data_IF_613760944466
#
_entry.id   IF_613760944466
#
_cell.length_a   1.000
_cell.length_b   1.000
_cell.length_c   1.000
_cell.angle_alpha   90.00
_cell.angle_beta   90.00
_cell.angle_gamma   90.00
#
_symmetry.space_group_name_H-M   'P 1'
#
loop_
_entity.id
_entity.type
_entity.pdbx_description
1 polymer ?
#
# COMPACT_ATOMS: atom_id res chain seq x y z
N UNK A 1 -38.20 -38.93 15.66
CA UNK A 1 -37.59 -38.63 14.15
C UNK A 1 -38.29 -37.02 13.91
N UNK A 2 -40.02 -37.23 14.00
CA UNK A 2 -39.81 -35.47 13.76
C UNK A 2 -39.14 -34.23 14.78
N UNK A 3 -38.98 -34.58 15.97
CA UNK A 3 -38.01 -33.25 16.41
C UNK A 3 -37.05 -33.44 16.15
N UNK A 4 -36.03 -34.48 15.41
CA UNK A 4 -34.69 -34.55 15.35
C UNK A 4 -34.62 -33.60 13.79
N UNK A 5 -35.67 -33.91 13.09
CA UNK A 5 -35.41 -33.40 11.84
C UNK A 5 -35.41 -31.54 11.94
N UNK A 6 -36.91 -30.98 12.71
CA UNK A 6 -37.23 -29.76 13.03
C UNK A 6 -35.83 -29.18 13.39
N UNK A 7 -35.54 -29.75 14.42
CA UNK A 7 -34.08 -29.04 15.01
C UNK A 7 -32.33 -29.01 13.70
N UNK A 8 -32.45 -29.77 12.71
CA UNK A 8 -31.45 -30.25 11.72
C UNK A 8 -32.07 -28.71 11.19
N UNK A 9 -33.49 -28.64 10.75
CA UNK A 9 -33.87 -27.84 10.05
C UNK A 9 -33.62 -26.32 10.25
N UNK A 10 -34.09 -25.87 11.33
CA UNK A 10 -33.81 -24.64 12.47
C UNK A 10 -32.04 -24.32 12.26
N UNK A 11 -31.55 -25.36 12.58
CA UNK A 11 -29.79 -25.15 12.56
C UNK A 11 -29.25 -24.58 11.49
N UNK A 12 -30.13 -25.49 10.35
CA UNK A 12 -29.86 -24.89 8.70
C UNK A 12 -30.14 -23.63 8.40
N UNK A 13 -31.26 -23.41 8.87
CA UNK A 13 -31.57 -21.96 8.70
C UNK A 13 -30.94 -20.85 9.57
N UNK A 14 -30.61 -21.26 10.63
CA UNK A 14 -30.02 -20.20 11.25
C UNK A 14 -28.41 -20.03 10.77
N UNK A 15 -27.56 -21.16 10.55
CA UNK A 15 -26.76 -21.06 9.51
C UNK A 15 -27.05 -20.18 8.19
N UNK A 16 -27.62 -20.59 7.63
CA UNK A 16 -27.70 -19.99 6.32
C UNK A 16 -27.99 -18.04 6.61
N UNK A 17 -28.99 -17.71 7.52
CA UNK A 17 -28.80 -16.63 8.31
C UNK A 17 -27.67 -15.72 8.66
N UNK A 18 -27.31 -16.67 8.99
CA UNK A 18 -25.47 -15.93 9.21
C UNK A 18 -24.27 -16.00 8.25
N UNK A 19 -25.32 -16.28 7.34
CA UNK A 19 -24.15 -16.33 5.84
C UNK A 19 -24.53 -15.33 4.96
N UNK A 20 -25.92 -14.40 5.20
CA UNK A 20 -26.11 -13.64 4.02
C UNK A 20 -25.81 -12.65 4.48
N UNK A 21 -25.61 -11.69 3.16
CA UNK A 21 -25.58 -10.17 2.92
C UNK A 21 -27.00 -9.01 3.35
N UNK A 22 -26.74 -8.99 4.63
CA UNK A 22 -27.82 -8.09 4.86
C UNK A 22 -28.56 -7.16 3.31
N UNK A 23 -30.24 -7.27 3.59
CA UNK A 23 -30.78 -6.93 2.45
C UNK A 23 -30.18 -4.94 2.17
N UNK A 24 -30.39 -3.90 3.06
CA UNK A 24 -29.47 -2.78 3.27
C UNK A 24 -27.84 -2.67 2.51
N UNK A 25 -27.54 -3.90 2.60
CA UNK A 25 -25.99 -3.81 1.94
C UNK A 25 -26.08 -4.42 0.32
N UNK A 26 -27.30 -5.14 -0.15
CA UNK A 26 -27.16 -5.62 -1.16
C UNK A 26 -27.91 -4.74 -1.91
N UNK A 27 -29.02 -3.32 -1.46
CA UNK A 27 -29.29 -2.76 -1.71
C UNK A 27 -28.53 -1.22 -2.48
N UNK A 28 -27.34 -1.04 -1.64
CA UNK A 28 -26.14 0.02 -2.10
C UNK A 28 -25.33 -1.03 -2.85
N UNK A 29 -25.00 -1.81 -3.24
CA UNK A 29 -23.82 -2.55 -3.59
C UNK A 29 -24.85 -2.65 -5.48
N UNK A 30 -26.04 -2.96 -5.17
CA UNK A 30 -26.81 -2.87 -6.49
C UNK A 30 -27.22 -1.52 -7.11
N UNK A 31 -27.45 -0.45 -6.15
CA UNK A 31 -27.23 1.10 -6.59
C UNK A 31 -26.13 1.64 -7.01
N UNK A 32 -24.89 1.30 -5.97
CA UNK A 32 -23.64 1.61 -6.50
C UNK A 32 -23.09 1.02 -7.95
N UNK A 33 -23.53 -0.23 -8.22
CA UNK A 33 -22.63 -0.98 -8.93
C UNK A 33 -23.41 0.01 -10.54
N UNK A 34 -24.81 0.18 -10.55
CA UNK A 34 -25.34 0.90 -11.12
C UNK A 34 -25.00 2.40 -11.57
N UNK A 35 -24.58 3.11 -10.57
CA UNK A 35 -24.12 4.20 -11.07
C UNK A 35 -22.72 4.38 -11.98
N UNK A 36 -21.36 3.22 -10.92
CA UNK A 36 -19.97 2.97 -11.77
C UNK A 36 -20.47 2.87 -13.08
N UNK A 37 -21.49 1.77 -13.13
CA UNK A 37 -21.71 1.25 -14.80
C UNK A 37 -22.08 2.44 -15.48
N UNK A 38 -22.93 3.12 -15.06
CA UNK A 38 -23.27 4.28 -15.80
C UNK A 38 -22.18 5.33 -16.25
N UNK A 39 -21.16 5.52 -15.23
CA UNK A 39 -19.79 6.88 -15.13
C UNK A 39 -19.17 6.62 -16.78
N UNK A 40 -18.42 7.94 -16.67
CA UNK A 40 -16.94 7.56 -17.34
C UNK A 40 -15.78 7.19 -16.42
N UNK A 41 -15.68 6.61 -15.73
CA UNK A 41 -14.74 6.09 -14.59
C UNK A 41 -13.84 4.69 -15.33
N UNK A 42 -12.70 5.22 -15.27
CA UNK A 42 -11.30 4.36 -15.90
C UNK A 42 -10.78 3.45 -14.59
N UNK A 43 -11.21 3.55 -13.45
CA UNK A 43 -10.94 2.84 -12.49
C UNK A 43 -10.71 1.31 -12.78
N UNK A 44 -9.70 0.25 -12.43
CA UNK A 44 -9.68 -0.99 -12.62
C UNK A 44 -10.62 -1.87 -11.98
N UNK A 45 -11.41 -1.24 -10.88
CA UNK A 45 -12.77 -1.77 -10.58
C UNK A 45 -13.98 -1.39 -11.47
N UNK A 46 -14.33 -0.37 -12.25
CA UNK A 46 -14.85 -0.89 -13.38
C UNK A 46 -14.82 -1.57 -14.24
N UNK A 47 -13.22 -1.65 -14.76
CA UNK A 47 -13.04 -2.58 -15.58
C UNK A 47 -13.26 -3.96 -15.52
N UNK A 48 -13.27 -4.44 -14.25
CA UNK A 48 -13.47 -5.62 -14.11
C UNK A 48 -14.84 -6.48 -13.13
N UNK A 49 -15.09 -5.45 -12.76
CA UNK A 49 -16.76 -5.55 -12.00
C UNK A 49 -17.73 -5.67 -12.77
N UNK A 50 -17.83 -6.87 -14.04
CA UNK A 50 -18.85 -7.07 -14.95
C UNK A 50 -20.10 -7.39 -14.09
N UNK A 51 -21.18 -7.35 -14.88
CA UNK A 51 -22.43 -8.02 -14.17
C UNK A 51 -22.42 -9.25 -13.54
N UNK A 52 -21.74 -10.69 -14.55
CA UNK A 52 -21.55 -11.50 -13.86
C UNK A 52 -20.94 -11.51 -12.82
N UNK A 53 -19.36 -10.82 -12.65
CA UNK A 53 -18.43 -11.09 -11.43
C UNK A 53 -19.02 -10.62 -10.16
N UNK A 54 -19.93 -9.28 -10.59
CA UNK A 54 -20.37 -8.80 -9.32
C UNK A 54 -21.89 -9.90 -9.07
N UNK A 55 -22.77 -10.10 -9.93
CA UNK A 55 -23.73 -11.35 -9.14
C UNK A 55 -23.12 -12.48 -8.61
N UNK A 56 -21.95 -12.73 -8.94
CA UNK A 56 -21.74 -13.90 -8.07
C UNK A 56 -20.81 -13.90 -7.22
N UNK A 57 -20.52 -12.22 -6.87
CA UNK A 57 -19.66 -11.81 -5.52
C UNK A 57 -20.62 -11.41 -4.66
N UNK A 58 -21.33 -10.72 -4.96
CA UNK A 58 -22.78 -9.53 -4.39
C UNK A 58 -23.11 -10.52 -2.79
N UNK A 59 -23.04 -11.55 -3.18
CA UNK A 59 -23.66 -12.23 -1.52
C UNK A 59 -22.74 -12.92 -0.43
N UNK A 60 -21.46 -13.04 -0.94
CA UNK A 60 -20.42 -13.46 -0.10
C UNK A 60 -20.00 -12.75 0.64
N UNK A 61 -19.52 -13.18 1.93
CA UNK A 61 -18.97 -12.72 3.34
C UNK A 61 -17.61 -13.69 3.43
N UNK A 62 -17.06 -12.58 3.90
CA UNK A 62 -15.51 -12.74 5.11
C UNK A 62 -15.69 -14.27 5.69
N UNK A 63 -14.79 -15.38 5.95
CA UNK A 63 -15.93 -16.75 7.03
C UNK A 63 -15.90 -15.82 8.26
N UNK A 64 -14.57 -14.99 8.90
CA UNK A 64 -14.00 -14.74 10.18
C UNK A 64 -14.43 -13.11 10.35
N UNK A 65 -14.50 -12.24 9.50
CA UNK A 65 -14.57 -11.01 9.74
C UNK A 65 -16.31 -10.30 9.04
N UNK A 66 -17.14 -11.36 8.06
CA UNK A 66 -18.17 -11.29 7.66
C UNK A 66 -17.98 -10.54 6.65
N UNK A 67 -16.93 -9.54 6.03
CA UNK A 67 -16.47 -8.44 5.72
C UNK A 67 -17.38 -9.03 4.14
N UNK A 68 -17.90 -7.90 3.56
CA UNK A 68 -18.93 -7.44 1.99
C UNK A 68 -18.07 -7.45 1.29
N UNK A 69 -18.98 -7.63 -0.34
CA UNK A 69 -18.08 -7.02 -1.38
C UNK A 69 -18.05 -5.43 -1.19
N UNK A 70 -19.44 -4.96 -0.37
CA UNK A 70 -19.62 -3.27 -0.64
C UNK A 70 -18.20 -3.09 0.33
N UNK A 71 -17.94 -3.24 1.54
CA UNK A 71 -16.61 -2.92 2.20
C UNK A 71 -15.29 -3.08 1.54
N UNK A 72 -15.13 -3.88 0.58
CA UNK A 72 -14.28 -4.12 -1.08
C UNK A 72 -14.18 -2.97 -2.25
N UNK A 73 -15.48 -2.44 -2.40
CA UNK A 73 -15.26 -1.49 -3.21
C UNK A 73 -15.97 -0.26 -3.12
N UNK A 74 -16.45 -0.02 -1.79
CA UNK A 74 -16.88 1.27 -1.56
C UNK A 74 -16.03 2.30 -1.94
N UNK A 75 -14.87 2.75 -1.86
CA UNK A 75 -14.02 3.63 -2.10
C UNK A 75 -14.41 4.22 -3.57
N UNK A 76 -13.98 2.94 -4.33
CA UNK A 76 -14.29 3.14 -6.05
C UNK A 76 -15.72 3.41 -6.50
N UNK A 77 -16.66 3.18 -5.75
CA UNK A 77 -18.58 3.65 -5.88
C UNK A 77 -18.47 4.66 -5.61
N UNK A 78 -17.73 5.42 -4.21
CA UNK A 78 -17.68 6.89 -4.27
C UNK A 78 -16.89 7.95 -5.21
N UNK A 79 -16.22 7.42 -5.19
CA UNK A 79 -15.00 7.87 -6.23
C UNK A 79 -14.78 7.42 -7.16
N UNK A 80 -15.56 7.88 -8.49
CA UNK A 80 -15.29 7.77 -9.76
C UNK A 80 -13.79 7.80 -10.29
N UNK A 81 -13.23 8.42 -9.66
CA UNK A 81 -11.89 8.75 -10.64
C UNK A 81 -10.66 8.27 -10.02
N UNK A 82 -11.03 7.04 -9.23
CA UNK A 82 -9.77 6.62 -8.70
C UNK A 82 -8.99 5.25 -10.08
N UNK A 83 -7.99 5.49 -9.64
CA UNK A 83 -7.37 4.99 -10.46
C UNK A 83 -7.31 3.06 -10.76
N UNK A 84 -7.72 2.39 -9.45
CA UNK A 84 -7.97 1.12 -8.85
C UNK A 84 -9.22 1.01 -8.26
N UNK A 85 -9.63 1.28 -7.18
CA UNK A 85 -10.90 1.81 -6.65
C UNK A 85 -11.33 0.05 -5.52
N UNK A 86 -10.49 -0.30 -5.46
CA UNK A 86 -10.91 -1.20 -4.44
C UNK A 86 -9.95 -1.77 -3.24
N UNK A 87 -10.47 -2.12 -2.15
CA UNK A 87 -9.35 -2.15 -1.00
C UNK A 87 -10.14 -3.81 0.02
N UNK A 88 -8.66 -4.60 0.01
CA UNK A 88 -9.30 -5.96 1.18
C UNK A 88 -9.33 -5.11 3.02
N UNK A 89 -10.61 -5.50 2.85
CA UNK A 89 -10.93 -5.49 4.47
C UNK A 89 -10.51 -6.89 5.34
N UNK A 90 -9.89 -7.33 5.33
CA UNK A 90 -9.40 -8.60 6.08
C UNK A 90 -8.35 -9.74 4.92
N UNK A 91 -7.51 -10.00 5.17
CA UNK A 91 -6.74 -10.96 4.74
C UNK A 91 -8.11 -12.16 3.70
N UNK A 92 -8.39 -13.01 4.09
CA UNK A 92 -9.84 -13.67 3.58
C UNK A 92 -10.51 -12.69 2.64
N UNK A 93 -10.61 -11.73 2.61
CA UNK A 93 -11.07 -11.04 1.33
C UNK A 93 -10.34 -11.22 -0.02
N UNK A 94 -9.00 -11.34 0.08
CA UNK A 94 -8.40 -11.80 -1.56
C UNK A 94 -8.51 -12.71 -2.23
N UNK A 95 -9.33 -13.64 -0.61
CA UNK A 95 -9.30 -15.25 -1.54
C UNK A 95 -10.87 -15.58 -2.13
N UNK A 96 -11.90 -14.85 -0.93
CA UNK A 96 -13.24 -14.88 -1.65
C UNK A 96 -13.88 -13.89 -2.69
N UNK A 97 -13.77 -12.62 -2.34
CA UNK A 97 -13.14 -11.94 -3.90
C UNK A 97 -12.70 -12.11 -4.99
N UNK A 98 -11.83 -13.09 -5.12
CA UNK A 98 -10.75 -12.86 -5.99
C UNK A 98 -11.14 -13.35 -7.38
N UNK A 99 -12.25 -13.77 -8.19
CA UNK A 99 -12.81 -13.08 -9.22
C UNK A 99 -12.28 -11.53 -9.98
N UNK A 100 -12.58 -10.54 -8.79
CA UNK A 100 -12.30 -9.52 -8.55
C UNK A 100 -10.54 -8.82 -8.42
N UNK A 101 -10.49 -9.39 -7.54
CA UNK A 101 -8.76 -8.96 -7.22
C UNK A 101 -8.12 -9.75 -8.15
N UNK A 102 -8.16 -10.70 -8.48
CA UNK A 102 -7.20 -11.62 -9.34
C UNK A 102 -6.77 -10.53 -10.63
N UNK A 103 -8.20 -10.17 -11.55
CA UNK A 103 -7.62 -9.87 -13.01
C UNK A 103 -7.23 -8.25 -12.69
N UNK A 104 -7.78 -7.34 -10.87
CA UNK A 104 -7.26 -6.36 -10.65
C UNK A 104 -5.62 -6.50 -10.66
N UNK A 105 -5.24 -7.27 -10.11
CA UNK A 105 -4.07 -7.53 -9.40
C UNK A 105 -2.53 -8.06 -10.59
N UNK A 106 -3.75 -8.80 -11.73
CA UNK A 106 -2.73 -9.19 -12.68
C UNK A 106 -2.39 -7.81 -13.83
N UNK A 107 -3.52 -6.92 -13.97
CA UNK A 107 -3.84 -5.35 -14.59
C UNK A 107 -2.65 -4.70 -14.11
N UNK A 108 -2.61 -4.28 -13.04
CA UNK A 108 -2.05 -3.35 -12.36
C UNK A 108 -0.76 -3.43 -12.03
N UNK A 109 -0.16 -5.16 -11.74
CA UNK A 109 1.02 -5.67 -11.87
C UNK A 109 1.55 -5.90 -13.00
N UNK A 110 1.23 -5.73 -14.21
CA UNK A 110 1.49 -6.16 -15.34
C UNK A 110 1.61 -7.82 -15.50
N UNK A 111 0.90 -8.77 -15.47
CA UNK A 111 0.55 -10.20 -15.98
C UNK A 111 0.96 -11.07 -14.57
N UNK A 112 0.82 -10.26 -13.47
CA UNK A 112 1.09 -11.47 -12.03
C UNK A 112 -0.45 -12.38 -12.07
N UNK A 113 -0.62 -13.94 -13.20
CA UNK A 113 -1.60 -14.10 -12.98
C UNK A 113 -2.19 -15.59 -12.21
N UNK A 114 -3.19 -15.79 -11.85
CA UNK A 114 -3.86 -16.60 -10.42
C UNK A 114 -2.83 -17.85 -10.57
N UNK A 115 -2.26 -18.30 -11.61
CA UNK A 115 -1.28 -19.45 -11.16
C UNK A 115 -0.19 -18.70 -11.05
N UNK A 116 0.18 -17.48 -11.23
CA UNK A 116 2.29 -17.80 -10.58
C UNK A 116 1.61 -17.37 -9.07
N UNK A 117 3.36 -17.44 -8.61
CA UNK A 117 3.69 -17.11 -6.69
C UNK A 117 4.58 -16.15 -6.50
N UNK A 118 4.22 -15.01 -5.79
CA UNK A 118 5.39 -14.07 -5.76
C UNK A 118 6.36 -14.96 -4.61
N UNK A 119 7.98 -14.29 -5.58
CA UNK A 119 9.01 -15.36 -4.71
C UNK A 119 9.08 -15.27 -2.93
N UNK A 120 9.91 -15.74 -2.70
CA UNK A 120 10.05 -15.47 -1.36
C UNK A 120 10.77 -14.31 -0.88
N UNK A 121 10.63 -13.40 0.17
CA UNK A 121 11.41 -12.85 0.81
C UNK A 121 12.74 -12.74 0.65
N UNK A 122 13.51 -11.45 -0.12
CA UNK A 122 14.89 -11.85 -0.69
C UNK A 122 15.44 -10.43 -0.63
N UNK A 123 16.33 -9.85 0.31
CA UNK A 123 17.08 -8.56 -0.14
C UNK A 123 17.96 -8.56 -0.43
N UNK A 124 18.93 -9.40 -1.21
CA UNK A 124 20.10 -9.75 -1.90
C UNK A 124 20.89 -8.99 -0.90
N UNK A 125 22.44 -8.60 -1.65
CA UNK A 125 23.21 -8.34 -1.54
C UNK A 125 23.12 -6.82 -1.28
N UNK A 126 22.90 -5.67 -0.04
CA UNK A 126 22.88 -4.77 -0.07
C UNK A 126 24.22 -4.18 -0.46
N UNK A 127 25.10 -4.46 -0.60
CA UNK A 127 26.23 -3.82 -1.01
C UNK A 127 26.15 -3.74 -2.40
N UNK A 128 25.47 -4.43 -3.66
CA UNK A 128 25.25 -4.26 -4.31
C UNK A 128 25.11 -2.50 -5.19
N UNK A 129 24.38 -1.76 -4.27
CA UNK A 129 24.19 -0.74 -4.53
C UNK A 129 24.79 0.57 -3.98
N UNK A 130 24.83 1.79 -5.03
CA UNK A 130 25.42 2.86 -4.26
C UNK A 130 25.15 3.71 -5.02
N UNK A 131 25.71 5.27 -5.15
CA UNK A 131 25.12 6.36 -4.89
C UNK A 131 25.17 6.21 -6.67
N UNK A 132 23.59 6.56 -7.07
CA UNK A 132 23.36 6.66 -8.65
C UNK A 132 23.71 7.86 -8.89
N UNK A 133 23.84 9.22 -7.90
CA UNK A 133 24.32 10.27 -8.14
C UNK A 133 25.38 10.77 -7.29
N UNK A 134 26.81 10.48 -7.77
CA UNK A 134 27.76 11.24 -6.83
C UNK A 134 28.05 12.20 -6.69
N UNK A 135 27.40 13.18 -7.64
CA UNK A 135 28.17 14.65 -7.54
C UNK A 135 26.53 15.08 -7.34
N UNK A 136 25.52 14.76 -7.04
CA UNK A 136 24.22 15.57 -6.40
C UNK A 136 24.16 16.75 -7.55
N UNK A 137 23.88 16.29 -8.44
CA UNK A 137 23.67 17.47 -9.89
C UNK A 137 22.32 17.36 -10.31
N UNK A 138 21.12 16.17 -10.07
CA UNK A 138 20.33 15.23 -10.42
C UNK A 138 19.13 15.05 -9.54
N UNK A 139 19.94 14.15 -8.41
CA UNK A 139 19.25 13.44 -7.67
C UNK A 139 19.32 14.61 -6.35
N UNK A 140 17.55 14.82 -5.89
CA UNK A 140 17.69 15.63 -4.86
C UNK A 140 17.32 14.83 -3.41
N UNK A 141 16.67 13.69 -3.66
CA UNK A 141 16.42 12.80 -2.47
C UNK A 141 16.10 11.71 -2.97
N UNK A 142 16.71 10.22 -1.73
CA UNK A 142 16.21 9.20 -1.90
C UNK A 142 15.52 8.40 -1.01
N UNK A 143 14.31 7.44 -1.57
CA UNK A 143 13.37 7.28 -0.40
C UNK A 143 12.84 5.97 -0.77
N UNK A 144 12.99 5.16 0.31
CA UNK A 144 12.65 3.42 -0.25
C UNK A 144 12.06 3.04 1.23
N UNK A 145 10.68 2.48 0.59
CA UNK A 145 9.19 2.19 1.69
C UNK A 145 8.88 0.29 1.22
N UNK A 146 8.68 0.23 2.58
CA UNK A 146 7.84 -1.16 2.68
C UNK A 146 6.65 -0.99 3.57
N UNK A 147 5.21 -1.49 3.09
CA UNK A 147 4.02 -2.03 3.95
C UNK A 147 4.55 -3.03 4.69
N UNK A 148 3.99 -3.16 5.95
CA UNK A 148 3.65 -4.38 6.56
C UNK A 148 1.88 -4.22 7.29
N UNK A 149 1.60 -5.11 7.48
CA UNK A 149 0.60 -6.04 8.12
C UNK A 149 0.30 -6.93 9.44
N UNK A 150 0.12 -6.51 11.03
CA UNK A 150 0.48 -7.33 11.73
C UNK A 150 -0.45 -8.64 11.47
N UNK A 151 0.50 -9.86 12.18
CA UNK A 151 -0.44 -10.89 11.74
C UNK A 151 -1.39 -11.01 12.74
N UNK A 152 -2.29 -11.57 12.84
CA UNK A 152 -3.60 -11.83 13.56
C UNK A 152 -4.68 -10.50 14.15
N UNK A 153 -4.10 -9.55 12.93
CA UNK A 153 -5.28 -8.03 13.47
C UNK A 153 -6.16 -8.39 11.56
N UNK A 154 -7.14 -7.64 11.49
CA UNK A 154 -7.37 -7.52 9.74
C UNK A 154 -6.94 -5.93 9.42
N UNK A 155 -7.58 -5.93 8.09
CA UNK A 155 -7.09 -4.69 8.10
C UNK A 155 -8.30 -3.14 8.38
N UNK A 156 -7.95 -2.22 8.21
CA UNK A 156 -8.10 -0.84 8.76
C UNK A 156 -10.38 -1.34 8.79
N UNK A 157 -10.77 -1.30 7.51
CA UNK A 157 -11.74 -1.06 7.46
C UNK A 157 -12.66 -2.26 8.60
N UNK A 158 -12.01 -3.21 9.31
CA UNK A 158 -12.66 -4.40 10.71
C UNK A 158 -11.80 -3.87 11.88
N UNK A 159 -11.23 -2.80 11.93
CA UNK A 159 -10.01 -2.72 12.96
C UNK A 159 -11.24 -2.35 14.18
N UNK A 160 -11.17 -2.98 15.38
CA UNK A 160 -12.08 -1.54 16.51
C UNK A 160 -10.99 -0.38 17.05
N UNK A 161 -11.69 0.17 17.69
CA UNK A 161 -11.16 1.32 18.04
C UNK A 161 -9.77 0.62 19.78
N UNK A 162 -10.03 -0.52 20.07
CA UNK A 162 -9.11 -1.03 21.05
C UNK A 162 -8.08 -2.02 20.12
N UNK A 163 -8.56 -2.28 18.78
CA UNK A 163 -7.40 -3.10 18.45
C UNK A 163 -6.15 -2.05 17.91
N UNK A 164 -6.55 -0.96 17.37
CA UNK A 164 -5.80 0.01 16.99
C UNK A 164 -4.54 0.59 17.96
N UNK A 165 -5.15 0.94 19.09
CA UNK A 165 -4.58 1.03 20.73
C UNK A 165 -3.27 -0.07 20.83
N UNK A 166 -4.50 -0.97 20.57
CA UNK A 166 -3.26 -2.26 20.97
C UNK A 166 -1.74 -2.64 19.94
N UNK A 167 -2.18 -2.26 18.81
CA UNK A 167 -1.02 -2.30 17.58
C UNK A 167 -0.37 -1.26 17.62
N UNK A 168 -0.26 0.14 18.07
CA UNK A 168 0.01 1.39 18.61
C UNK A 168 0.99 0.61 19.92
N UNK A 169 0.70 0.19 20.83
CA UNK A 169 1.47 -0.01 22.02
C UNK A 169 2.44 -1.15 21.95
N UNK A 170 1.99 -1.83 20.81
CA UNK A 170 3.12 -3.36 20.02
C UNK A 170 4.18 -3.00 19.66
N UNK A 171 3.36 -1.62 18.38
CA UNK A 171 4.66 -1.14 17.36
C UNK A 171 5.89 0.06 18.00
N UNK A 172 4.88 0.53 18.83
CA UNK A 172 6.07 1.80 19.61
C UNK A 172 6.89 0.80 20.98
N UNK A 173 6.29 0.05 21.40
CA UNK A 173 7.39 -0.69 22.21
C UNK A 173 8.92 -1.79 21.65
N UNK A 174 8.14 -2.14 20.21
CA UNK A 174 9.17 -2.93 19.61
C UNK A 174 9.93 -1.43 19.10
N UNK A 175 9.61 -0.50 18.62
CA UNK A 175 10.31 0.61 18.15
C UNK A 175 11.46 1.38 19.15
N UNK A 176 10.88 1.73 20.56
CA UNK A 176 11.46 2.02 21.23
C UNK A 176 12.33 1.22 21.77
N UNK A 177 13.16 -0.01 21.24
CA UNK A 177 13.92 -0.86 21.69
C UNK A 177 15.11 -0.96 20.54
N UNK A 178 14.95 0.16 19.48
CA UNK A 178 15.88 0.15 18.46
C UNK A 178 17.06 0.98 19.26
N UNK A 179 18.06 0.74 18.34
CA UNK A 179 19.88 1.09 18.65
C UNK A 179 20.60 2.02 17.34
N UNK A 180 21.53 2.42 17.69
CA UNK A 180 22.36 3.09 16.74
C UNK A 180 21.36 3.66 15.87
N UNK A 181 22.15 3.82 14.16
CA UNK A 181 21.70 4.76 13.39
C UNK A 181 19.67 4.93 13.68
N UNK A 182 19.26 3.19 13.99
CA UNK A 182 17.47 3.22 14.13
C UNK A 182 16.69 4.02 15.28
N UNK A 183 17.40 4.24 16.34
CA UNK A 183 17.50 5.22 17.52
C UNK A 183 16.38 5.59 17.44
N UNK A 184 15.32 6.30 17.94
CA UNK A 184 14.55 7.52 17.88
C UNK A 184 13.11 7.32 18.91
N UNK A 185 12.11 8.05 18.30
CA UNK A 185 11.10 8.14 19.25
C UNK A 185 9.43 7.80 18.43
N UNK A 186 9.01 7.31 19.06
CA UNK A 186 7.19 7.00 18.59
C UNK A 186 6.72 8.37 19.03
N UNK A 187 5.74 9.08 17.98
CA UNK A 187 5.23 10.14 18.62
C UNK A 187 3.81 9.92 18.27
N UNK A 188 2.71 9.19 19.19
CA UNK A 188 1.35 9.29 19.02
C UNK A 188 0.76 10.77 18.45
N UNK A 189 0.28 10.43 16.90
CA UNK A 189 -0.88 11.58 16.75
C UNK A 189 -1.61 11.81 17.47
N UNK A 190 -2.23 10.46 18.40
CA UNK A 190 -3.15 11.64 19.62
C UNK A 190 -2.49 12.61 20.65
N UNK A 191 -2.85 13.88 20.80
CA UNK A 191 -2.01 14.60 21.79
C UNK A 191 -1.74 15.59 20.93
N UNK A 192 -0.68 15.50 19.84
CA UNK A 192 0.56 15.60 18.76
C UNK A 192 -0.36 17.34 18.83
N UNK A 193 0.55 18.28 18.69
CA UNK A 193 0.34 19.89 18.47
C UNK A 193 0.11 19.81 16.93
N UNK A 194 -0.72 20.98 16.36
CA UNK A 194 -1.49 21.15 15.17
C UNK A 194 -0.14 21.58 14.77
N UNK A 195 0.63 22.79 15.05
CA UNK A 195 1.84 22.99 14.55
C UNK A 195 3.26 21.78 13.98
N UNK A 196 3.28 21.42 15.56
CA UNK A 196 4.35 19.52 15.37
C UNK A 196 3.57 18.81 14.00
N UNK A 197 2.53 18.36 13.66
CA UNK A 197 1.64 17.46 13.33
C UNK A 197 1.99 18.48 11.29
N UNK A 198 1.91 19.86 11.21
CA UNK A 198 1.83 20.23 10.06
C UNK A 198 3.20 20.63 9.64
N UNK A 199 4.16 20.40 10.20
CA UNK A 199 5.59 20.77 10.29
C UNK A 199 6.01 19.22 9.72
N UNK A 200 5.76 18.06 10.12
CA UNK A 200 5.78 16.84 10.08
C UNK A 200 5.10 16.34 8.96
N UNK A 201 4.01 17.31 8.15
CA UNK A 201 3.54 16.93 6.91
C UNK A 201 4.62 17.65 5.91
N UNK A 202 4.50 18.91 5.82
CA UNK A 202 5.53 19.63 5.60
C UNK A 202 6.91 19.11 5.11
N UNK A 203 7.57 18.71 5.88
CA UNK A 203 9.04 18.09 5.95
C UNK A 203 8.80 16.61 5.45
N UNK A 204 7.72 16.17 4.80
CA UNK A 204 7.39 15.01 3.73
C UNK A 204 7.66 14.04 4.93
N UNK A 205 7.44 14.14 6.25
CA UNK A 205 7.69 12.94 7.09
C UNK A 205 6.21 12.13 7.52
N UNK A 206 5.33 12.64 7.44
CA UNK A 206 3.88 12.13 8.13
C UNK A 206 2.93 12.57 7.37
N UNK A 207 1.92 11.49 6.96
CA UNK A 207 0.85 11.42 6.44
C UNK A 207 -0.02 12.42 6.50
N UNK A 208 -0.77 12.73 5.67
CA UNK A 208 -1.95 13.39 5.68
C UNK A 208 -3.00 12.97 6.06
N UNK A 209 -3.84 13.82 7.15
CA UNK A 209 -4.99 13.39 7.66
C UNK A 209 -6.11 13.46 6.12
N UNK A 210 -7.39 12.95 6.19
CA UNK A 210 -8.48 13.02 5.37
C UNK A 210 -8.45 12.81 4.06
N UNK A 211 -7.47 11.62 3.78
CA UNK A 211 -7.80 11.15 2.13
C UNK A 211 -8.81 10.77 1.72
N UNK A 212 -10.07 11.14 1.27
CA UNK A 212 -11.22 10.79 1.07
C UNK A 212 -10.91 8.98 0.05
N UNK A 213 -10.52 8.43 -0.32
CA UNK A 213 -10.66 7.21 -0.91
C UNK A 213 -10.38 5.91 0.36
N UNK A 214 -9.40 6.67 1.14
CA UNK A 214 -9.32 5.68 2.65
C UNK A 214 -10.53 6.16 3.65
N UNK A 215 -10.88 7.29 3.65
CA UNK A 215 -12.39 7.68 4.25
C UNK A 215 -13.35 6.47 3.98
N UNK A 216 -13.56 6.53 2.22
CA UNK A 216 -15.05 6.10 1.82
C UNK A 216 -14.47 4.74 2.07
N UNK A 217 -13.45 4.40 1.58
CA UNK A 217 -13.13 2.46 2.32
C UNK A 217 -13.35 2.32 3.80
N UNK A 218 -13.65 3.29 4.73
CA UNK A 218 -13.75 3.32 6.31
C UNK A 218 -12.43 2.94 6.63
N UNK A 219 -11.54 3.37 6.35
CA UNK A 219 -9.99 3.16 6.67
C UNK A 219 -9.49 4.02 7.79
N UNK A 220 -10.46 5.04 8.00
CA UNK A 220 -9.88 6.44 8.86
C UNK A 220 -10.96 6.03 10.17
N UNK A 221 -11.23 5.20 10.26
CA UNK A 221 -12.34 5.06 11.70
C UNK A 221 -11.50 5.26 13.18
N UNK A 222 -12.54 6.16 14.11
CA UNK A 222 -11.38 6.58 15.33
C UNK A 222 -10.29 7.52 15.32
N UNK A 223 -10.08 8.34 13.87
CA UNK A 223 -8.81 8.63 13.54
C UNK A 223 -8.71 9.94 15.09
N UNK A 224 -7.48 10.59 15.70
CA UNK A 224 -6.37 9.70 15.21
C UNK A 224 -5.98 8.63 16.21
N UNK A 225 -7.26 7.92 16.70
CA UNK A 225 -6.82 7.03 17.70
C UNK A 225 -6.16 5.91 17.26
N UNK A 226 -4.53 5.70 17.90
CA UNK A 226 -3.81 4.35 17.51
C UNK A 226 -3.07 4.64 16.68
N UNK A 227 -2.88 5.78 16.09
CA UNK A 227 -2.17 6.47 14.83
C UNK A 227 -0.72 7.60 15.49
N UNK A 228 0.45 6.97 14.77
CA UNK A 228 1.90 7.56 15.53
C UNK A 228 2.85 7.83 14.63
N UNK A 229 3.50 8.12 14.28
CA UNK A 229 4.82 8.11 13.68
C UNK A 229 6.41 7.97 14.35
N UNK A 230 7.06 6.89 14.30
CA UNK A 230 8.14 7.30 14.86
C UNK A 230 9.23 7.87 13.62
N UNK A 231 10.49 8.27 14.11
CA UNK A 231 11.66 8.48 13.47
C UNK A 231 13.03 8.56 14.43
N UNK A 232 13.82 8.00 13.79
CA UNK A 232 15.26 8.34 14.09
C UNK A 232 15.54 9.39 14.60
N UNK A 233 16.61 9.93 15.14
CA UNK A 233 17.05 11.44 15.75
C UNK A 233 17.29 12.08 14.15
N UNK A 234 17.94 11.68 13.29
CA UNK A 234 18.21 12.27 12.19
C UNK A 234 17.23 12.09 10.64
N UNK A 235 16.37 11.48 11.57
CA UNK A 235 15.26 11.80 10.40
C UNK A 235 15.07 10.86 8.79
N UNK A 236 15.96 10.15 9.19
CA UNK A 236 16.36 8.96 7.82
C UNK A 236 15.83 7.89 8.18
N UNK A 237 15.03 7.42 9.20
CA UNK A 237 14.54 6.27 9.09
C UNK A 237 13.04 6.74 10.28
N UNK A 238 12.10 5.96 9.06
CA UNK A 238 10.67 6.30 10.20
C UNK A 238 9.84 5.20 9.86
N UNK A 239 8.92 4.99 10.76
CA UNK A 239 7.74 4.32 10.70
C UNK A 239 6.48 5.01 10.66
N UNK A 240 5.53 4.69 9.76
CA UNK A 240 3.62 5.26 9.81
C UNK A 240 3.15 4.05 10.68
N UNK A 241 2.37 4.16 11.56
CA UNK A 241 1.75 3.23 12.17
C UNK A 241 0.02 3.62 12.25
N UNK A 242 -0.46 2.68 12.14
CA UNK A 242 -2.09 2.71 11.32
C UNK A 242 -2.74 3.85 10.18
N UNK A 243 -1.88 4.12 9.30
CA UNK A 243 -2.17 4.94 8.54
C UNK A 243 -3.01 4.05 7.30
N UNK A 244 -2.34 3.71 5.59
CA UNK A 244 -3.29 2.91 4.96
C UNK A 244 -2.83 1.49 5.20
N UNK A 245 -1.93 1.55 5.69
CA UNK A 245 -1.09 0.04 6.26
C UNK A 245 -0.80 -0.23 7.71
N UNK A 246 -0.50 -1.22 8.32
CA UNK A 246 -0.59 -0.97 9.85
C UNK A 246 1.01 -0.67 9.89
N UNK A 247 1.45 -0.82 9.30
CA UNK A 247 2.89 -0.46 9.57
C UNK A 247 3.66 -0.18 8.28
N UNK A 248 3.63 1.13 7.85
CA UNK A 248 5.07 1.64 6.63
C UNK A 248 6.13 2.07 7.07
N UNK A 249 7.10 1.12 6.58
CA UNK A 249 8.50 1.17 7.19
C UNK A 249 9.54 1.97 6.13
N UNK A 250 10.00 3.34 6.18
CA UNK A 250 10.52 3.62 5.83
C UNK A 250 12.23 4.18 5.81
N UNK A 251 12.86 4.53 4.85
CA UNK A 251 14.26 5.01 4.72
C UNK A 251 14.71 5.98 3.68
N UNK A 252 15.13 7.22 3.98
CA UNK A 252 15.54 8.32 3.61
C UNK A 252 16.19 8.81 3.60
N UNK A 253 17.02 10.28 2.42
CA UNK A 253 17.49 11.05 2.85
C UNK A 253 17.99 11.59 1.49
N UNK A 254 18.86 13.11 2.15
CA UNK A 254 19.41 13.87 0.65
C UNK A 254 20.07 12.97 -0.27
N UNK A 255 20.15 13.44 -1.95
CA UNK A 255 21.60 12.36 -2.24
C UNK A 255 20.71 11.04 -2.89
N UNK A 256 21.58 10.28 -3.48
CA UNK A 256 21.68 9.65 -4.83
C UNK A 256 21.83 7.92 -3.35
N UNK A 257 22.07 7.76 -2.54
CA UNK A 257 23.07 6.71 -1.68
C UNK A 257 21.58 5.97 -1.69
N UNK A 258 21.48 4.77 -2.51
CA UNK A 258 20.24 4.26 -2.19
C UNK A 258 21.28 2.78 -1.45
N UNK A 259 22.54 2.65 -1.93
CA UNK A 259 22.89 2.06 -0.97
C UNK A 259 22.87 1.81 0.66
N UNK A 260 22.98 2.80 1.13
CA UNK A 260 23.25 3.20 2.50
C UNK A 260 21.74 3.29 2.82
N UNK A 261 20.75 4.15 2.11
CA UNK A 261 19.01 4.09 2.10
C UNK A 261 18.34 2.28 2.26
N UNK A 262 18.59 1.71 1.70
CA UNK A 262 18.28 0.39 1.44
C UNK A 262 19.15 -0.72 2.51
N UNK A 263 20.22 -0.64 2.75
CA UNK A 263 20.70 -1.37 4.03
C UNK A 263 20.10 -1.00 4.97
N UNK A 264 19.75 0.69 5.32
CA UNK A 264 19.01 1.00 6.70
C UNK A 264 17.49 0.49 6.48
N UNK A 265 17.05 0.39 5.60
CA UNK A 265 15.49 -0.31 5.22
C UNK A 265 15.82 -1.66 5.95
N UNK A 266 16.54 -2.92 5.54
CA UNK A 266 16.93 -4.23 5.44
C UNK A 266 16.99 -4.56 7.04
N UNK A 267 17.74 -3.73 7.65
CA UNK A 267 18.11 -3.57 8.93
C UNK A 267 16.81 -3.60 9.69
N UNK A 268 16.20 -2.34 9.64
CA UNK A 268 15.14 -2.25 10.23
C UNK A 268 14.00 -3.04 10.28
N UNK A 269 13.69 -3.41 8.71
CA UNK A 269 12.72 -4.65 8.99
C UNK A 269 12.92 -5.87 9.46
N UNK A 270 14.31 -6.01 9.32
CA UNK A 270 14.56 -7.44 9.61
C UNK A 270 14.87 -7.57 11.51
N UNK A 271 14.77 -6.11 12.44
CA UNK A 271 14.61 -6.05 13.14
C UNK A 271 13.46 -6.28 14.19
N UNK A 272 12.20 -5.46 12.95
CA UNK A 272 10.87 -5.64 13.44
C UNK A 272 10.42 -6.45 13.10
N UNK A 273 10.40 -7.60 12.28
CA UNK A 273 10.00 -8.75 12.05
C UNK A 273 10.42 -9.62 13.23
N UNK A 274 11.69 -9.78 13.81
CA UNK A 274 11.74 -10.07 15.53
C UNK A 274 10.85 -10.65 16.67
N UNK A 275 10.09 -9.18 16.64
CA UNK A 275 9.06 -9.06 17.52
C UNK A 275 7.40 -8.98 16.83
N UNK A 276 7.44 -8.40 15.76
CA UNK A 276 6.41 -8.37 15.18
C UNK A 276 5.97 -9.05 13.94
N UNK A 277 5.23 -10.18 14.23
CA UNK A 277 5.01 -10.91 13.11
C UNK A 277 4.02 -10.35 11.55
N UNK A 278 4.64 -10.54 10.72
CA UNK A 278 3.59 -9.95 9.59
C UNK A 278 3.07 -11.15 8.86
N UNK A 279 1.99 -10.53 8.31
CA UNK A 279 0.78 -11.15 7.47
C UNK A 279 1.35 -11.39 6.15
N UNK A 280 1.96 -12.58 5.63
CA UNK A 280 2.35 -13.21 4.31
C UNK A 280 1.08 -14.36 3.56
N UNK A 281 1.74 -14.17 2.57
CA UNK A 281 0.39 -15.41 2.10
C UNK A 281 1.19 -15.95 0.45
N UNK A 282 1.44 -17.09 0.74
CA UNK A 282 2.64 -18.27 -0.33
C UNK A 282 2.06 -17.74 -2.27
N UNK A 283 1.24 -16.99 -1.97
CA UNK A 283 0.85 -16.31 -3.64
C UNK A 283 1.22 -14.93 -3.71
N UNK A 284 0.58 -13.99 -2.79
CA UNK A 284 0.13 -12.84 -2.77
C UNK A 284 1.15 -12.37 -1.84
N UNK A 285 2.64 -12.66 -1.35
CA UNK A 285 3.57 -11.87 -0.49
C UNK A 285 2.97 -11.31 0.47
N UNK A 286 4.11 -10.25 0.91
CA UNK A 286 3.05 -9.71 1.78
C UNK A 286 1.46 -9.12 1.71
N UNK A 287 1.05 -9.00 2.76
CA UNK A 287 -0.29 -8.81 2.83
C UNK A 287 -0.73 -7.14 3.11
N UNK A 288 -1.18 -6.46 2.22
CA UNK A 288 -1.40 -4.77 2.39
C UNK A 288 -2.93 -4.99 1.80
N UNK A 289 -3.17 -3.46 2.91
CA UNK A 289 -4.91 -3.05 2.31
C UNK A 289 -5.36 -2.93 1.02
N UNK A 290 -4.26 -2.30 0.03
CA UNK A 290 -4.52 -2.02 -1.16
C UNK A 290 -3.88 -2.81 -2.15
N UNK A 291 -4.55 -3.53 -2.87
CA UNK A 291 -4.02 -4.47 -3.86
C UNK A 291 -2.54 -4.26 -4.79
N UNK A 292 -2.38 -2.85 -4.70
CA UNK A 292 -1.82 -2.37 -5.59
C UNK A 292 0.04 -1.93 -4.86
N UNK A 293 -0.07 -2.56 -3.43
CA UNK A 293 1.15 -2.51 -2.68
C UNK A 293 1.33 -4.02 -1.91
N UNK A 294 0.72 -5.13 -2.32
CA UNK A 294 1.07 -6.69 -2.36
C UNK A 294 2.49 -7.13 -2.87
N UNK A 295 3.14 -7.65 -2.69
CA UNK A 295 4.03 -8.94 -3.02
C UNK A 295 5.56 -8.30 -1.86
N UNK A 296 6.47 -7.69 -2.66
CA UNK A 296 7.46 -6.73 -2.12
C UNK A 296 7.38 -5.91 -1.25
N UNK A 297 5.99 -5.23 -1.12
CA UNK A 297 5.30 -3.75 -1.09
C UNK A 297 6.52 -2.85 -0.91
N UNK A 298 7.54 -3.00 -1.92
CA UNK A 298 8.34 -2.17 -1.88
C UNK A 298 8.11 -1.10 -3.00
N UNK A 299 8.30 0.44 -2.55
CA UNK A 299 8.55 1.48 -3.60
C UNK A 299 9.78 2.14 -3.23
N UNK A 300 10.96 1.50 -4.32
CA UNK A 300 11.66 2.93 -3.87
C UNK A 300 11.82 4.08 -5.16
N UNK A 301 11.90 5.36 -4.27
CA UNK A 301 11.90 6.52 -5.21
C UNK A 301 13.16 7.40 -5.15
N UNK A 302 13.28 8.53 -6.23
CA UNK A 302 14.17 9.34 -6.16
C UNK A 302 13.39 10.48 -6.78
N UNK A 303 13.37 12.00 -5.75
CA UNK A 303 13.59 13.14 -7.12
C UNK A 303 14.48 13.42 -7.35
N UNK A 304 13.88 13.75 -8.53
CA UNK A 304 15.49 14.16 -9.31
C UNK A 304 14.68 15.24 -10.38
N UNK A 305 15.85 16.13 -10.71
CA UNK A 305 16.06 16.87 -12.17
C UNK A 305 16.32 16.51 -13.17
N UNK A 306 15.75 16.11 -14.45
CA UNK A 306 16.77 15.89 -15.72
C UNK A 306 15.56 16.92 -17.19
N UNK A 307 16.01 18.15 -16.90
CA UNK A 307 15.43 19.27 -17.60
C UNK A 307 15.33 19.00 -18.63
N UNK A 308 16.41 18.47 -19.47
CA UNK A 308 16.41 17.72 -21.13
C UNK A 308 15.74 17.01 -21.22
N UNK A 309 15.88 15.88 -20.47
CA UNK A 309 14.91 14.80 -20.71
C UNK A 309 13.11 15.09 -20.71
N UNK A 310 13.01 15.91 -19.45
CA UNK A 310 11.60 16.53 -18.79
C UNK A 310 11.07 17.51 -19.45
N UNK A 311 11.71 17.96 -20.62
CA UNK A 311 11.92 19.12 -21.70
C UNK A 311 10.61 18.32 -22.71
N UNK A 312 10.40 17.13 -23.20
CA UNK A 312 9.21 15.92 -22.98
C UNK A 312 8.99 15.50 -22.22
N UNK A 313 8.03 15.63 -21.38
CA UNK A 313 7.43 14.56 -20.46
C UNK A 313 7.24 12.99 -21.08
N UNK A 314 6.48 13.05 -22.66
CA UNK A 314 6.35 11.85 -22.78
C UNK A 314 7.48 11.07 -23.28
N UNK A 315 8.16 11.81 -23.47
CA UNK A 315 9.89 10.71 -23.76
C UNK A 315 10.48 10.59 -22.24
N UNK A 316 9.64 11.52 -21.48
CA UNK A 316 10.48 10.93 -19.86
C UNK A 316 9.99 9.93 -19.34
N UNK A 317 8.67 9.46 -19.84
CA UNK A 317 7.86 8.94 -18.97
C UNK A 317 7.93 7.25 -20.05
N UNK A 318 8.37 7.29 -21.51
CA UNK A 318 8.94 6.82 -22.80
C UNK A 318 9.81 5.81 -22.09
N UNK A 319 11.33 6.59 -21.66
CA UNK A 319 12.22 5.89 -21.12
C UNK A 319 12.34 5.25 -20.03
N UNK A 320 11.36 6.07 -18.70
CA UNK A 320 10.83 5.36 -17.18
C UNK A 320 10.73 4.23 -17.89
N UNK A 321 9.71 4.08 -18.47
CA UNK A 321 8.80 2.85 -18.42
C UNK A 321 9.69 1.91 -19.26
N UNK A 322 11.08 1.82 -20.12
CA UNK A 322 11.73 0.32 -20.46
C UNK A 322 12.16 -0.20 -19.41
N UNK A 323 12.36 0.18 -17.87
CA UNK A 323 13.12 0.42 -16.66
C UNK A 323 11.80 -0.15 -15.65
N UNK A 324 10.45 -0.16 -16.02
CA UNK A 324 9.70 -0.54 -15.35
C UNK A 324 9.31 0.85 -14.37
N UNK A 325 9.73 1.89 -14.52
CA UNK A 325 9.65 2.92 -13.76
C UNK A 325 8.54 3.68 -14.41
N UNK A 326 7.82 4.40 -13.02
CA UNK A 326 6.56 5.17 -13.31
C UNK A 326 6.78 6.74 -12.62
N UNK A 327 6.48 7.90 -13.71
CA UNK A 327 6.70 9.30 -13.29
C UNK A 327 5.24 9.53 -12.77
N UNK A 328 6.04 10.57 -11.39
CA UNK A 328 5.09 11.74 -10.75
C UNK A 328 5.59 12.72 -10.65
N UNK A 329 4.87 13.45 -10.00
CA UNK A 329 4.40 14.91 -9.43
C UNK A 329 5.67 14.86 -7.85
N UNK A 330 6.06 16.32 -7.98
CA UNK A 330 6.41 16.15 -6.63
C UNK A 330 6.00 15.56 -5.12
N UNK A 331 4.60 15.68 -4.90
CA UNK A 331 4.10 15.34 -4.01
C UNK A 331 3.68 13.98 -4.00
N UNK A 332 3.88 13.08 -5.31
CA UNK A 332 3.25 11.77 -5.28
C UNK A 332 2.44 11.88 -6.84
N UNK A 333 1.20 10.97 -6.00
CA UNK A 333 0.03 10.27 -7.32
C UNK A 333 -0.75 11.53 -7.64
N UNK A 334 -1.05 11.37 -9.15
CA UNK A 334 -2.03 12.63 -9.58
C UNK A 334 -1.15 14.38 -8.97
N UNK A 335 -0.28 14.56 -8.81
CA UNK A 335 0.39 15.64 -8.86
C UNK A 335 0.84 16.15 -9.66
N UNK A 336 1.11 17.35 -9.94
CA UNK A 336 2.38 18.25 -11.34
C UNK A 336 3.54 18.30 -10.92
N UNK A 337 4.78 17.99 -11.49
CA UNK A 337 6.08 18.87 -10.65
C UNK A 337 5.91 20.26 -10.72
N UNK A 338 6.69 20.41 -9.51
CA UNK A 338 6.84 21.70 -8.62
C UNK A 338 8.24 21.99 -9.28
N UNK A 339 8.97 22.77 -9.60
CA UNK A 339 10.20 23.48 -9.96
C UNK A 339 11.34 22.36 -10.84
N UNK A 340 10.81 21.41 -11.59
CA UNK A 340 11.33 20.37 -12.64
C UNK A 340 11.28 19.45 -11.71
N UNK A 341 10.52 19.23 -11.02
CA UNK A 341 11.17 17.75 -9.84
C UNK A 341 10.09 16.77 -9.58
N UNK A 342 10.78 15.47 -10.56
CA UNK A 342 9.89 14.50 -10.56
C UNK A 342 10.03 13.49 -9.78
N UNK A 343 9.65 12.62 -8.97
CA UNK A 343 9.42 11.48 -8.26
C UNK A 343 9.12 10.25 -8.92
N UNK A 344 10.47 9.91 -9.49
CA UNK A 344 10.80 8.72 -10.31
C UNK A 344 10.60 7.18 -9.45
N UNK A 345 10.24 6.24 -9.67
CA UNK A 345 9.95 5.10 -8.67
C UNK A 345 9.42 3.47 -9.46
N UNK A 346 10.04 2.19 -9.08
CA UNK A 346 9.20 0.92 -9.45
C UNK A 346 8.26 1.27 -9.41
N UNK A 347 7.66 0.61 -10.68
CA UNK A 347 6.12 0.39 -10.64
C UNK A 347 5.59 -0.71 -10.34
N UNK A 348 6.74 -1.95 -10.46
CA UNK A 348 6.42 -3.41 -10.13
C UNK A 348 6.81 -3.47 -8.84
N UNK A 349 5.55 -4.20 -7.38
CA UNK A 349 5.67 -4.62 -6.82
C UNK A 349 5.48 -6.19 -6.45
N UNK A 350 5.06 -6.73 -7.33
CA UNK A 350 4.76 -8.27 -7.31
C UNK A 350 5.29 -9.23 -8.67
N UNK A 351 5.91 -10.72 -8.25
CA UNK A 351 5.99 -11.21 -9.41
C UNK A 351 8.27 -11.23 -9.63
N UNK A 352 8.70 -10.23 -8.39
CA UNK A 352 10.01 -10.50 -8.43
C UNK A 352 10.51 -9.69 -6.77
N UNK A 353 11.60 -9.88 -6.62
CA UNK A 353 11.99 -9.69 -5.24
C UNK A 353 12.20 -8.36 -4.60
N UNK A 354 12.60 -8.30 -3.27
CA UNK A 354 12.73 -6.75 -2.59
C UNK A 354 14.01 -6.37 -3.97
N UNK A 355 14.34 -6.94 -3.54
CA UNK A 355 16.16 -6.63 -4.33
C UNK A 355 15.87 -6.26 -5.77
N UNK A 356 15.13 -6.83 -6.61
CA UNK A 356 14.80 -6.79 -7.97
C UNK A 356 14.30 -5.92 -8.09
N UNK A 357 13.21 -5.27 -7.18
CA UNK A 357 12.44 -4.01 -7.29
C UNK A 357 12.94 -2.87 -6.95
N UNK A 358 14.49 -2.66 -6.17
CA UNK A 358 14.92 -1.84 -5.52
C UNK A 358 15.88 -1.64 -7.28
N UNK A 359 16.68 -2.37 -7.52
CA UNK A 359 17.21 -3.19 -8.51
C UNK A 359 17.12 -2.15 -10.05
N UNK A 360 15.62 -2.43 -9.84
CA UNK A 360 14.84 -1.76 -11.28
C UNK A 360 14.99 -0.09 -10.95
N UNK A 361 14.70 0.36 -9.93
CA UNK A 361 14.75 1.79 -9.56
C UNK A 361 16.39 2.41 -10.26
N UNK A 362 16.95 1.43 -9.51
CA UNK A 362 18.80 1.84 -9.31
C UNK A 362 19.27 1.73 -10.55
N UNK A 363 19.07 0.58 -11.44
CA UNK A 363 19.27 0.45 -13.13
C UNK A 363 18.69 1.66 -13.81
N UNK A 364 17.17 2.09 -13.65
CA UNK A 364 16.97 3.18 -14.30
C UNK A 364 17.28 4.55 -14.37
N UNK A 365 17.44 4.86 -13.10
CA UNK A 365 17.92 6.24 -12.80
C UNK A 365 19.26 6.12 -13.04
N UNK A 366 20.15 5.70 -12.92
CA UNK A 366 21.48 5.41 -13.24
C UNK A 366 21.44 5.83 -15.00
N UNK A 367 20.62 5.24 -16.31
CA UNK A 367 20.58 5.31 -17.39
C UNK A 367 19.74 6.56 -17.65
N UNK A 368 18.89 7.01 -16.80
CA UNK A 368 18.07 8.31 -16.95
C UNK A 368 19.30 9.11 -16.79
N UNK A 369 20.41 9.20 -15.66
CA UNK A 369 21.29 10.32 -15.65
C UNK A 369 22.04 10.40 -16.95
N UNK A 370 22.43 9.38 -17.45
CA UNK A 370 23.15 9.06 -18.44
C UNK A 370 22.78 9.63 -19.58
N UNK A 371 21.92 9.52 -19.75
CA UNK A 371 21.08 9.68 -20.61
C UNK A 371 20.74 11.53 -21.35
N UNK A 372 20.31 11.78 -19.68
CA UNK A 372 20.24 13.31 -19.42
C UNK A 372 21.66 14.10 -19.58
N UNK A 373 22.92 13.39 -19.06
CA UNK A 373 24.42 14.11 -19.97
C UNK A 373 24.64 14.02 -20.82
N UNK A 374 23.77 13.01 -22.08
CA UNK A 374 24.32 13.04 -23.57
C UNK A 374 23.73 14.02 -24.40
N UNK A 375 22.12 14.36 -23.53
CA UNK A 375 21.93 15.09 -24.33
C UNK A 375 22.00 17.07 -24.56
#
# INVERSE_FOLDING_TARGET
>A
MFALWYLTFAVDEIRKQDTMVDAAVLAKLEEGYAKLAASDSKSLLKKYLTKEVFDNLKNKVTPTFKSTLLDVIQSGLENHDSGVGIYAPDAEAYTVFADLFDPIIEDYHGGFKKTDKHPASNFGDVATFGNVDPTNEYVISTRVRCGRSMQGYPFNPCLTEAQYKEMEGKVSSTLSGLEGELKGKFYPLTGMEKAVQQQLIDDHFLFKEGDRFLQTANACRYWPSGRGIYHNDAKTFLVWCNEEDHLRIISMQQGGDLGQIYKRLVTAVNEIEKRVPFSHDDRLGFLTFCPTNLGTTIRASVHIKVPKLASNKAKLEEVAAKYNLQVRGTRGEHTEAEGGVYDISNKRRMGLTEFDAVKEMYDGITELIKLEKSL
#
